data_IF_709787716101
#
_entry.id   IF_709787716101
#
_cell.length_a   1.000
_cell.length_b   1.000
_cell.length_c   1.000
_cell.angle_alpha   90.00
_cell.angle_beta   90.00
_cell.angle_gamma   90.00
#
_symmetry.space_group_name_H-M   'P 1'
#
loop_
_entity.id
_entity.type
_entity.pdbx_description
1 polymer ?
#
# COMPACT_ATOMS: atom_id res chain seq x y z
N UNK A 1 -14.12 4.63 -39.34
CA UNK A 1 -14.37 5.86 -38.84
C UNK A 1 -15.02 7.30 -39.53
N UNK A 2 -16.02 7.47 -39.71
CA UNK A 2 -16.73 8.47 -40.52
C UNK A 2 -15.69 9.79 -40.35
N UNK A 3 -14.94 10.51 -40.70
CA UNK A 3 -14.30 11.44 -41.04
C UNK A 3 -15.09 12.77 -40.97
N UNK A 4 -15.20 12.72 -39.53
CA UNK A 4 -16.12 13.76 -39.07
C UNK A 4 -15.46 15.19 -39.41
N UNK A 5 -15.60 16.68 -39.42
CA UNK A 5 -15.44 17.60 -39.26
C UNK A 5 -15.30 17.94 -38.16
N UNK A 6 -13.97 18.47 -37.87
CA UNK A 6 -13.39 18.58 -36.22
C UNK A 6 -14.41 19.90 -36.05
N UNK A 7 -14.38 21.12 -37.29
CA UNK A 7 -14.89 22.12 -36.18
C UNK A 7 -16.28 22.19 -35.95
N UNK A 8 -16.96 21.17 -36.85
CA UNK A 8 -18.71 20.87 -36.89
C UNK A 8 -18.31 19.90 -35.28
N UNK A 9 -17.63 19.31 -34.72
CA UNK A 9 -17.40 18.58 -33.39
C UNK A 9 -17.57 19.65 -32.79
N UNK A 10 -16.92 20.86 -32.65
CA UNK A 10 -16.10 21.76 -31.71
C UNK A 10 -17.24 22.48 -31.55
N UNK A 11 -18.03 22.91 -32.57
CA UNK A 11 -19.34 24.09 -32.42
C UNK A 11 -20.82 22.87 -31.60
N UNK A 12 -20.85 21.58 -31.82
CA UNK A 12 -21.72 20.76 -31.59
C UNK A 12 -21.64 20.60 -29.81
N UNK A 13 -20.33 20.61 -29.46
CA UNK A 13 -19.36 20.59 -28.13
C UNK A 13 -20.11 21.98 -27.41
N UNK A 14 -19.32 22.90 -27.83
CA UNK A 14 -19.69 24.34 -27.38
C UNK A 14 -21.24 24.76 -27.36
N UNK A 15 -22.11 24.26 -28.33
CA UNK A 15 -23.42 25.03 -28.05
C UNK A 15 -24.20 24.05 -26.71
N UNK A 16 -23.15 23.09 -26.71
CA UNK A 16 -24.05 21.73 -25.40
C UNK A 16 -23.60 22.39 -23.72
N UNK A 17 -22.64 23.01 -23.80
CA UNK A 17 -21.68 23.20 -22.63
C UNK A 17 -22.88 23.62 -21.67
N UNK A 18 -24.05 24.48 -21.96
CA UNK A 18 -24.91 24.87 -20.82
C UNK A 18 -25.68 23.83 -20.02
N UNK A 19 -25.84 22.47 -20.93
CA UNK A 19 -26.65 21.09 -20.60
C UNK A 19 -25.45 20.01 -19.17
N UNK A 20 -23.87 20.32 -19.82
CA UNK A 20 -22.84 20.21 -18.63
C UNK A 20 -23.01 21.12 -17.29
N UNK A 21 -23.14 22.11 -17.55
CA UNK A 21 -23.58 22.67 -15.78
C UNK A 21 -24.64 22.72 -15.41
N UNK A 22 -25.87 22.73 -16.04
CA UNK A 22 -26.85 22.39 -15.65
C UNK A 22 -26.67 20.81 -14.88
N UNK A 23 -26.26 19.57 -15.86
CA UNK A 23 -26.18 18.47 -14.85
C UNK A 23 -24.92 18.26 -13.57
N UNK A 24 -24.18 19.12 -13.93
CA UNK A 24 -22.96 19.38 -12.91
C UNK A 24 -23.58 19.95 -11.66
N UNK A 25 -24.48 20.84 -11.52
CA UNK A 25 -25.23 21.22 -10.04
C UNK A 25 -26.07 20.40 -9.18
N UNK A 26 -26.34 18.98 -9.97
CA UNK A 26 -26.81 17.62 -9.21
C UNK A 26 -25.78 17.45 -8.12
N UNK A 27 -24.77 17.53 -8.69
CA UNK A 27 -23.27 16.75 -7.74
C UNK A 27 -22.99 18.21 -7.03
N UNK A 28 -23.21 19.19 -6.45
CA UNK A 28 -22.73 20.10 -5.51
C UNK A 28 -22.74 19.92 -4.41
N UNK A 29 -23.37 19.24 -3.55
CA UNK A 29 -22.93 18.55 -2.40
C UNK A 29 -21.64 17.36 -2.33
N UNK A 30 -21.39 17.13 -3.13
CA UNK A 30 -20.15 16.04 -3.32
C UNK A 30 -18.93 16.61 -2.66
N UNK A 31 -18.56 17.95 -2.73
CA UNK A 31 -17.59 18.43 -1.85
C UNK A 31 -16.72 18.79 -2.50
N UNK A 32 -16.54 18.72 -4.05
CA UNK A 32 -15.87 18.70 -4.92
C UNK A 32 -16.21 19.99 -5.69
N UNK A 33 -14.66 20.81 -6.54
CA UNK A 33 -15.91 22.36 -6.83
C UNK A 33 -16.50 22.09 -8.00
N UNK A 34 -17.02 23.14 -8.27
CA UNK A 34 -18.08 23.01 -9.13
C UNK A 34 -17.51 23.24 -10.56
N UNK A 35 -16.67 23.52 -10.65
CA UNK A 35 -15.76 24.25 -11.79
C UNK A 35 -14.98 23.37 -12.51
N UNK A 36 -14.58 21.75 -11.49
CA UNK A 36 -13.89 20.77 -11.58
C UNK A 36 -15.00 19.70 -12.26
N UNK A 37 -16.38 19.38 -11.56
CA UNK A 37 -17.32 18.82 -12.11
C UNK A 37 -17.85 19.24 -12.98
N UNK A 38 -17.48 20.51 -13.60
CA UNK A 38 -18.33 21.09 -15.28
C UNK A 38 -16.70 20.72 -15.82
N UNK A 39 -15.65 20.64 -15.96
CA UNK A 39 -14.74 19.97 -16.26
C UNK A 39 -14.56 18.51 -16.76
N UNK A 40 -14.79 17.97 -15.65
CA UNK A 40 -15.40 16.68 -15.82
C UNK A 40 -16.57 15.62 -16.54
N UNK A 41 -17.41 16.87 -16.33
CA UNK A 41 -18.67 16.77 -17.42
C UNK A 41 -18.41 16.88 -18.63
N UNK A 42 -17.52 17.76 -18.84
CA UNK A 42 -17.15 18.30 -20.50
C UNK A 42 -16.66 17.43 -20.75
N UNK A 43 -15.76 16.59 -20.08
CA UNK A 43 -15.03 15.33 -20.89
C UNK A 43 -15.86 14.19 -21.17
N UNK A 44 -17.10 14.02 -20.38
CA UNK A 44 -18.56 13.50 -20.77
C UNK A 44 -19.29 13.60 -21.91
N UNK A 45 -18.79 15.04 -21.98
CA UNK A 45 -19.74 15.45 -23.70
C UNK A 45 -19.13 15.20 -24.75
N UNK A 46 -17.73 15.44 -24.73
CA UNK A 46 -16.62 15.48 -25.83
C UNK A 46 -16.60 13.72 -26.39
N UNK A 47 -16.59 12.60 -25.32
CA UNK A 47 -16.96 11.21 -24.96
C UNK A 47 -18.09 11.26 -25.90
N UNK A 48 -18.88 11.63 -25.43
CA UNK A 48 -20.50 11.61 -25.70
C UNK A 48 -21.10 11.74 -27.66
N UNK A 49 -20.36 13.50 -27.60
CA UNK A 49 -20.19 13.86 -29.16
C UNK A 49 -19.43 13.28 -29.99
N UNK A 50 -18.26 12.04 -29.90
CA UNK A 50 -17.49 11.34 -30.87
C UNK A 50 -17.71 9.81 -30.75
N UNK A 51 -19.31 9.81 -29.69
CA UNK A 51 -19.10 8.21 -29.80
C UNK A 51 -21.01 8.57 -30.41
N UNK A 52 -21.60 9.50 -30.35
CA UNK A 52 -22.98 9.25 -30.90
C UNK A 52 -23.13 8.66 -31.63
N UNK A 53 -24.54 7.95 -32.44
CA UNK A 53 -24.60 7.86 -33.50
C UNK A 53 -26.50 7.99 -33.90
N UNK A 54 -27.04 8.71 -34.96
CA UNK A 54 -27.66 9.43 -35.35
C UNK A 54 -28.65 8.36 -35.27
N UNK A 55 -28.57 7.10 -36.01
CA UNK A 55 -29.12 5.49 -36.47
C UNK A 55 -30.22 5.58 -35.30
N UNK A 56 -29.89 5.66 -34.01
CA UNK A 56 -30.57 4.92 -32.62
C UNK A 56 -31.58 5.46 -32.58
N UNK A 57 -32.14 6.81 -33.25
CA UNK A 57 -33.42 7.87 -32.84
C UNK A 57 -33.48 8.01 -31.50
N UNK A 58 -32.50 8.72 -30.77
CA UNK A 58 -32.99 9.47 -29.37
C UNK A 58 -31.81 10.93 -29.55
N UNK A 59 -32.28 11.35 -28.87
CA UNK A 59 -31.75 12.42 -29.00
C UNK A 59 -30.08 12.79 -28.44
N UNK A 60 -29.69 13.61 -29.12
CA UNK A 60 -28.01 13.90 -28.51
C UNK A 60 -27.93 14.16 -26.85
N UNK A 61 -28.70 15.28 -26.61
CA UNK A 61 -28.98 16.03 -25.34
C UNK A 61 -29.01 14.78 -24.45
N UNK A 62 -30.13 13.50 -24.60
CA UNK A 62 -30.46 12.17 -24.00
C UNK A 62 -29.69 11.09 -23.68
N UNK A 63 -28.79 10.99 -24.86
CA UNK A 63 -27.21 10.55 -25.16
C UNK A 63 -26.05 10.63 -23.99
N UNK A 64 -25.91 12.21 -24.17
CA UNK A 64 -24.73 13.01 -23.30
C UNK A 64 -25.20 13.00 -21.86
N UNK A 65 -26.26 13.38 -21.66
CA UNK A 65 -26.57 13.39 -20.33
C UNK A 65 -26.25 12.44 -19.82
N UNK A 66 -26.56 11.02 -20.23
CA UNK A 66 -25.61 10.02 -19.75
C UNK A 66 -24.26 9.98 -19.60
N UNK A 67 -23.41 10.20 -20.64
CA UNK A 67 -21.85 10.05 -20.42
C UNK A 67 -21.62 11.37 -19.72
N UNK A 68 -22.29 12.08 -19.43
CA UNK A 68 -21.52 13.64 -18.83
C UNK A 68 -21.77 13.15 -17.22
N UNK A 69 -23.18 12.57 -17.01
CA UNK A 69 -23.19 12.09 -15.47
C UNK A 69 -22.50 10.54 -14.99
N UNK A 70 -21.97 9.70 -16.02
CA UNK A 70 -21.20 9.04 -15.80
C UNK A 70 -19.94 8.86 -15.80
N UNK A 71 -19.02 10.35 -16.78
CA UNK A 71 -18.00 10.64 -15.78
C UNK A 71 -17.40 10.95 -14.87
N UNK A 72 -18.63 12.16 -14.17
CA UNK A 72 -18.73 13.11 -12.57
C UNK A 72 -19.17 11.86 -12.36
N UNK A 73 -19.47 10.62 -12.27
CA UNK A 73 -19.96 9.29 -11.27
C UNK A 73 -18.67 8.56 -10.91
N UNK A 74 -17.55 8.48 -11.92
CA UNK A 74 -16.93 7.95 -12.10
C UNK A 74 -15.58 8.39 -10.89
N UNK A 75 -15.48 9.93 -11.95
CA UNK A 75 -14.58 10.87 -10.78
C UNK A 75 -14.37 10.62 -9.16
N UNK A 76 -16.26 10.67 -9.02
CA UNK A 76 -16.18 10.49 -7.53
C UNK A 76 -15.85 9.81 -6.93
N UNK A 77 -16.17 8.47 -7.37
CA UNK A 77 -15.99 7.35 -7.21
C UNK A 77 -14.33 6.70 -7.01
N UNK A 78 -13.78 7.69 -7.39
CA UNK A 78 -11.95 7.57 -7.53
C UNK A 78 -11.59 8.42 -6.30
N UNK A 79 -12.26 9.15 -6.13
CA UNK A 79 -12.33 10.37 -5.12
C UNK A 79 -12.30 10.17 -3.62
N UNK A 80 -13.11 9.40 -3.64
CA UNK A 80 -14.13 8.61 -2.57
C UNK A 80 -12.87 8.27 -1.73
N UNK A 81 -12.29 7.51 -2.02
CA UNK A 81 -10.97 6.81 -1.36
C UNK A 81 -9.97 7.92 -0.52
N UNK A 82 -9.65 8.89 -1.34
CA UNK A 82 -9.04 10.51 -0.94
C UNK A 82 -9.46 10.94 0.12
N UNK A 83 -11.04 11.02 0.52
CA UNK A 83 -11.55 11.73 1.43
C UNK A 83 -11.64 11.04 2.94
N UNK A 84 -10.54 10.19 3.15
CA UNK A 84 -10.28 9.15 4.40
C UNK A 84 -8.94 10.04 4.68
N UNK A 85 -7.93 10.78 3.70
CA UNK A 85 -6.95 11.44 4.16
C UNK A 85 -7.26 12.66 4.94
N UNK A 86 -6.33 12.65 5.91
CA UNK A 86 -6.09 13.73 6.84
C UNK A 86 -4.73 14.72 6.35
N UNK A 87 -5.06 15.71 6.74
CA UNK A 87 -3.84 16.60 6.53
C UNK A 87 -2.60 16.44 7.47
N UNK A 88 -1.95 15.81 7.33
CA UNK A 88 -0.82 15.75 8.37
C UNK A 88 -0.39 17.24 9.32
N UNK A 89 -0.45 18.17 8.07
CA UNK A 89 0.23 19.69 9.13
C UNK A 89 -1.73 20.48 9.69
N UNK A 90 -3.11 19.15 9.26
CA UNK A 90 -4.10 19.69 9.53
C UNK A 90 -4.21 20.04 11.22
N UNK A 91 -4.52 21.04 11.86
CA UNK A 91 -4.64 21.45 13.52
C UNK A 91 -5.28 20.33 13.92
N UNK A 92 -5.37 19.57 14.92
CA UNK A 92 -6.21 18.82 15.84
C UNK A 92 -6.29 19.40 17.02
N UNK A 93 -5.90 20.28 17.17
CA UNK A 93 -6.23 21.27 18.45
C UNK A 93 -5.68 22.56 18.40
N UNK A 94 -6.59 23.72 19.05
CA UNK A 94 -5.79 25.66 19.17
C UNK A 94 -5.68 25.89 20.71
N UNK A 95 -4.86 26.46 21.67
CA UNK A 95 -5.22 26.28 22.59
C UNK A 95 -5.47 27.99 23.10
N UNK A 96 -6.03 28.11 23.79
CA UNK A 96 -6.18 30.05 24.35
C UNK A 96 -5.38 30.92 23.90
N UNK A 97 -4.36 30.55 23.45
CA UNK A 97 -2.87 31.73 23.04
C UNK A 97 -2.73 31.54 22.02
N UNK A 98 -3.79 30.50 20.82
CA UNK A 98 -3.49 30.55 19.45
C UNK A 98 -2.29 29.85 18.54
N UNK A 99 -1.82 28.92 19.84
CA UNK A 99 -0.61 28.12 19.28
C UNK A 99 -1.58 26.75 18.98
N UNK A 100 -1.45 26.70 17.39
CA UNK A 100 -2.02 25.14 16.59
C UNK A 100 -1.18 23.61 16.88
N UNK A 101 -2.08 22.54 18.02
CA UNK A 101 -0.95 21.40 17.44
C UNK A 101 -1.42 20.70 16.66
N UNK A 102 -0.87 20.44 16.16
CA UNK A 102 -0.75 19.57 14.09
C UNK A 102 -1.13 17.99 14.36
N UNK A 103 -1.35 17.52 13.69
CA UNK A 103 -1.51 15.78 13.77
C UNK A 103 -0.09 15.34 13.25
N UNK A 104 1.26 16.00 12.89
CA UNK A 104 2.46 15.98 12.71
C UNK A 104 3.04 15.66 14.05
N UNK A 105 2.76 16.61 15.29
CA UNK A 105 3.10 16.91 16.32
C UNK A 105 3.01 15.53 17.41
N UNK A 106 2.05 14.85 17.21
CA UNK A 106 1.42 13.86 17.34
C UNK A 106 1.98 12.05 17.01
N UNK A 107 2.11 12.67 15.51
CA UNK A 107 2.41 11.26 15.03
C UNK A 107 3.67 10.95 14.99
N UNK A 108 4.43 10.00 16.28
CA UNK A 108 5.43 9.44 16.77
C UNK A 108 5.97 8.48 15.35
N UNK A 109 6.88 8.32 15.51
CA UNK A 109 7.82 7.25 14.70
C UNK A 109 7.83 5.90 16.04
N UNK A 110 7.35 5.18 15.19
CA UNK A 110 7.28 3.51 16.01
C UNK A 110 8.59 3.66 17.08
N UNK A 111 7.75 3.26 18.39
CA UNK A 111 8.84 4.24 19.33
C UNK A 111 9.78 2.80 20.33
N UNK A 112 9.74 2.15 19.46
CA UNK A 112 10.59 0.32 19.58
C UNK A 112 12.01 0.17 18.74
N UNK A 113 12.32 1.02 17.95
CA UNK A 113 13.29 0.61 16.96
C UNK A 113 14.97 0.61 18.12
N UNK A 114 14.92 1.45 18.88
CA UNK A 114 16.43 1.39 19.89
C UNK A 114 15.92 0.25 20.88
N UNK A 115 14.42 0.42 21.32
CA UNK A 115 14.14 -1.45 22.20
C UNK A 115 14.72 -2.36 21.72
N UNK A 116 14.43 -2.64 20.76
CA UNK A 116 14.26 -3.46 19.80
C UNK A 116 15.81 -3.78 19.40
N UNK A 117 16.52 -3.41 18.50
CA UNK A 117 18.15 -3.49 19.01
C UNK A 117 18.91 -3.65 19.88
N UNK A 118 18.91 -3.14 21.46
CA UNK A 118 19.28 -3.60 22.35
C UNK A 118 19.00 -5.02 22.91
N UNK A 119 17.59 -5.20 22.95
CA UNK A 119 16.85 -6.39 23.04
C UNK A 119 17.49 -7.41 22.43
N UNK A 120 17.44 -7.95 20.67
CA UNK A 120 17.79 -8.35 19.99
C UNK A 120 19.45 -8.42 20.08
N UNK A 121 20.36 -7.62 20.43
CA UNK A 121 21.41 -7.81 20.67
C UNK A 121 22.03 -8.58 22.01
N UNK A 122 21.04 -8.74 23.04
CA UNK A 122 20.91 -9.07 24.59
C UNK A 122 20.64 -10.59 24.33
N UNK A 123 19.58 -10.71 23.70
CA UNK A 123 19.38 -12.47 23.08
C UNK A 123 20.17 -13.10 22.70
N UNK A 124 20.75 -12.41 20.96
CA UNK A 124 22.03 -13.09 20.45
C UNK A 124 23.44 -13.12 21.54
N UNK A 125 23.40 -12.56 21.88
CA UNK A 125 24.44 -12.85 23.10
C UNK A 125 24.47 -14.11 24.13
N UNK A 126 23.15 -13.82 24.47
CA UNK A 126 22.99 -15.21 25.09
C UNK A 126 22.43 -16.86 24.32
N UNK A 127 22.09 -16.08 23.27
CA UNK A 127 21.80 -17.66 22.54
C UNK A 127 23.39 -17.87 22.11
N UNK A 128 24.55 -17.02 21.07
CA UNK A 128 25.65 -17.65 21.96
C UNK A 128 26.30 -18.47 22.47
N UNK A 129 26.76 -17.73 24.33
CA UNK A 129 26.81 -18.10 24.88
C UNK A 129 26.07 -19.85 25.31
N UNK A 130 24.93 -19.91 25.03
CA UNK A 130 24.44 -21.43 25.29
C UNK A 130 25.10 -21.99 24.41
N UNK A 131 25.38 -22.07 22.48
CA UNK A 131 25.54 -22.37 21.73
C UNK A 131 27.15 -22.98 22.05
N UNK A 132 28.17 -21.94 22.76
CA UNK A 132 29.29 -22.26 23.23
C UNK A 132 29.32 -23.90 23.84
N UNK A 133 28.36 -23.92 25.22
CA UNK A 133 28.10 -24.58 26.00
C UNK A 133 28.02 -26.02 25.01
N UNK A 134 27.32 -26.08 23.93
CA UNK A 134 27.12 -27.76 22.86
C UNK A 134 28.21 -28.86 23.27
N UNK A 135 28.41 -29.39 23.04
CA UNK A 135 29.84 -30.47 22.72
C UNK A 135 30.30 -29.92 21.01
N UNK A 136 31.77 -30.42 21.10
CA UNK A 136 32.16 -29.50 20.08
C UNK A 136 31.68 -30.10 18.43
N UNK A 137 30.74 -31.31 18.45
CA UNK A 137 30.35 -31.53 17.12
C UNK A 137 29.20 -31.16 17.19
N UNK A 138 28.07 -30.93 17.63
CA UNK A 138 27.00 -30.57 17.91
C UNK A 138 27.19 -28.60 17.84
N UNK A 139 27.84 -28.38 18.24
CA UNK A 139 27.83 -26.26 18.22
C UNK A 139 28.61 -26.69 17.15
N UNK A 140 29.66 -27.31 15.65
CA UNK A 140 29.59 -27.26 14.68
C UNK A 140 28.74 -27.45 13.80
N UNK A 141 27.85 -28.49 14.30
CA UNK A 141 26.57 -28.65 13.42
C UNK A 141 25.43 -26.96 13.38
N UNK A 142 25.71 -26.25 14.66
CA UNK A 142 24.74 -25.32 14.69
C UNK A 142 25.59 -23.94 14.03
N UNK A 143 25.84 -23.86 14.30
CA UNK A 143 27.13 -23.10 13.82
C UNK A 143 27.25 -23.00 11.71
N UNK A 144 27.27 -24.28 11.27
CA UNK A 144 26.98 -24.46 9.82
C UNK A 144 25.05 -24.27 9.54
N UNK A 145 24.31 -24.46 10.14
CA UNK A 145 23.46 -24.68 9.51
C UNK A 145 22.95 -23.38 9.80
N UNK A 146 23.14 -22.29 10.76
CA UNK A 146 22.40 -21.36 10.98
C UNK A 146 23.48 -20.22 10.89
N UNK A 147 24.18 -19.53 10.05
CA UNK A 147 25.39 -19.37 10.22
C UNK A 147 25.67 -18.43 10.92
N UNK A 148 26.42 -19.15 12.35
CA UNK A 148 26.88 -18.38 13.14
C UNK A 148 27.67 -17.79 13.51
N UNK A 149 28.44 -17.74 12.60
CA UNK A 149 29.98 -17.44 12.49
C UNK A 149 29.94 -16.40 11.74
N UNK A 150 29.85 -17.15 10.17
CA UNK A 150 30.36 -16.38 8.89
C UNK A 150 28.74 -15.75 7.98
N UNK A 151 27.38 -15.60 8.91
CA UNK A 151 26.23 -15.30 8.17
C UNK A 151 25.72 -16.25 7.21
N UNK A 152 26.52 -17.60 7.21
CA UNK A 152 26.15 -18.22 5.90
C UNK A 152 25.36 -19.57 6.17
N UNK A 153 24.40 -19.55 5.85
CA UNK A 153 23.13 -20.49 6.13
C UNK A 153 23.27 -21.91 5.20
N UNK A 154 23.73 -23.38 5.63
CA UNK A 154 23.73 -24.23 5.21
C UNK A 154 22.36 -25.03 5.27
N UNK A 155 21.67 -25.86 4.44
CA UNK A 155 20.65 -26.54 4.81
C UNK A 155 21.32 -28.19 5.49
N UNK A 156 20.67 -28.59 6.12
CA UNK A 156 20.28 -30.28 6.47
C UNK A 156 21.24 -31.31 5.33
N UNK A 157 21.30 -30.96 4.06
CA UNK A 157 21.92 -31.49 2.92
C UNK A 157 23.59 -31.25 3.04
N UNK A 158 23.29 -29.64 2.74
CA UNK A 158 24.39 -29.25 2.69
C UNK A 158 25.76 -29.80 3.98
N UNK A 159 24.68 -29.37 5.25
CA UNK A 159 25.82 -29.43 6.51
C UNK A 159 26.32 -31.43 6.62
N UNK A 160 25.29 -31.69 6.14
CA UNK A 160 25.51 -33.39 6.32
C UNK A 160 26.92 -33.84 5.27
N UNK A 161 26.41 -32.96 4.16
CA UNK A 161 27.64 -33.23 3.14
C UNK A 161 29.25 -32.91 3.32
N UNK A 162 29.26 -31.89 4.44
CA UNK A 162 30.27 -30.93 4.73
C UNK A 162 31.11 -31.65 6.26
N UNK A 163 30.03 -32.31 7.20
CA UNK A 163 30.47 -33.18 8.15
C UNK A 163 31.02 -34.50 7.73
N UNK A 164 30.56 -35.19 6.81
CA UNK A 164 30.87 -36.84 6.42
C UNK A 164 29.78 -37.50 6.81
N UNK A 165 28.42 -36.83 7.41
CA UNK A 165 27.54 -37.75 8.42
C UNK A 165 26.12 -37.49 7.25
N UNK A 166 25.43 -38.35 7.48
CA UNK A 166 24.28 -38.38 6.99
C UNK A 166 22.94 -37.32 7.21
N UNK A 167 22.42 -36.66 6.43
CA UNK A 167 21.28 -35.79 6.46
C UNK A 167 20.12 -35.90 7.78
N UNK A 168 19.67 -37.20 7.75
CA UNK A 168 18.41 -38.17 8.83
C UNK A 168 19.44 -37.91 10.40
N UNK A 169 20.55 -38.11 10.45
CA UNK A 169 21.60 -37.89 11.44
C UNK A 169 21.58 -36.27 11.98
N UNK A 170 22.24 -35.40 10.88
CA UNK A 170 22.19 -34.31 11.38
C UNK A 170 20.55 -33.25 12.00
N UNK A 171 19.25 -33.66 11.69
CA UNK A 171 18.01 -33.93 11.36
C UNK A 171 17.67 -33.95 12.84
N UNK A 172 17.73 -35.41 13.29
CA UNK A 172 17.53 -35.96 14.61
C UNK A 172 18.47 -34.85 15.29
N UNK A 173 20.10 -34.48 15.29
CA UNK A 173 20.68 -33.68 16.33
C UNK A 173 20.15 -32.41 16.64
N UNK A 174 19.53 -31.82 15.39
CA UNK A 174 19.48 -29.97 15.26
C UNK A 174 18.06 -30.61 16.04
N UNK A 175 16.96 -31.40 16.46
CA UNK A 175 15.84 -31.05 17.25
C UNK A 175 16.16 -31.61 18.35
N UNK A 176 16.89 -32.26 18.95
CA UNK A 176 17.28 -32.64 20.51
C UNK A 176 18.29 -31.19 20.60
N UNK A 177 19.51 -30.69 20.21
CA UNK A 177 19.80 -29.46 20.42
C UNK A 177 19.01 -28.35 20.42
N UNK A 178 18.33 -28.16 19.69
CA UNK A 178 17.11 -26.85 19.36
C UNK A 178 16.59 -26.98 20.95
N UNK A 179 16.25 -28.42 21.39
CA UNK A 179 14.54 -28.01 22.19
C UNK A 179 15.98 -28.03 24.02
N UNK A 180 16.84 -29.01 23.55
CA UNK A 180 18.34 -28.42 24.81
C UNK A 180 18.13 -26.72 25.19
N UNK A 181 18.87 -26.23 23.74
CA UNK A 181 19.01 -24.57 23.90
C UNK A 181 17.78 -23.99 24.37
N UNK A 182 16.66 -24.44 24.01
CA UNK A 182 15.01 -23.66 24.74
C UNK A 182 15.03 -23.97 25.92
N UNK A 183 15.13 -25.22 26.55
CA UNK A 183 15.48 -25.50 28.11
C UNK A 183 16.35 -24.77 29.30
N UNK A 184 17.52 -24.60 28.15
CA UNK A 184 18.32 -23.32 28.84
C UNK A 184 18.01 -21.82 29.04
N UNK A 185 17.34 -21.59 27.55
CA UNK A 185 17.51 -20.08 27.43
C UNK A 185 16.04 -19.93 28.38
N UNK A 186 14.95 -20.79 28.41
CA UNK A 186 13.84 -20.79 29.34
C UNK A 186 14.03 -20.86 31.21
N UNK A 187 15.40 -21.02 31.40
CA UNK A 187 15.75 -20.88 32.37
C UNK A 187 16.88 -20.17 33.46
N UNK A 188 17.34 -18.88 32.37
CA UNK A 188 17.78 -17.98 32.82
C UNK A 188 16.97 -16.74 32.42
#
# INVERSE_FOLDING_TARGET
MMAGDAAARDDLITHNLRLVVYLAKKYENSGVPQEDMISIGTIGLIKAVNTFTPARNIKLATYASRCIGNEILMYLRKSSNRRQEASIDEPLNTDGDGNELLLSDVLGSDENLVGLQLEQAAERATLRRSVEQLAPRERQIMELRFGLVDGVEHTQKEAADALGISQSYISRLEKRIIRQLKEVLERE
#
